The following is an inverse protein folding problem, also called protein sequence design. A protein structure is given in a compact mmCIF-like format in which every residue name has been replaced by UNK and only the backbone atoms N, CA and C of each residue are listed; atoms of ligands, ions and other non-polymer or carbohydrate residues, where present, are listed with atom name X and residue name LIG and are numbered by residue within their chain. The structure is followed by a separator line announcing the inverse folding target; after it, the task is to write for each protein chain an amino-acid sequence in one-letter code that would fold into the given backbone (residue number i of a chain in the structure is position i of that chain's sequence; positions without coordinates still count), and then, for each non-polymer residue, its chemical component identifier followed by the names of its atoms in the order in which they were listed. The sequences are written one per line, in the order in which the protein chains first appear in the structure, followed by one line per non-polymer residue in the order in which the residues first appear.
data_IF_771862598846
#
_entry.id   IF_771862598846
#
_cell.length_a   1.000
_cell.length_b   1.000
_cell.length_c   1.000
_cell.angle_alpha   90.00
_cell.angle_beta   90.00
_cell.angle_gamma   90.00
#
_symmetry.space_group_name_H-M   'P 1'
#
loop_
_entity.id
_entity.type
_entity.pdbx_description
1 polymer ?
#
# COMPACT_ATOMS: atom_id res chain seq x y z
N UNK A 1 7.46 -0.66 1.93
CA UNK A 1 7.11 -2.10 2.19
C UNK A 1 7.79 -2.77 3.21
N UNK A 2 7.14 -3.52 3.95
CA UNK A 2 8.33 -4.60 5.07
C UNK A 2 7.95 -6.25 4.52
N UNK A 3 9.25 -6.70 4.44
CA UNK A 3 9.54 -8.23 4.10
C UNK A 3 10.44 -8.48 4.94
N UNK A 4 10.39 -9.94 5.08
CA UNK A 4 12.31 -10.67 5.95
C UNK A 4 13.28 -9.84 5.93
N UNK A 5 14.06 -9.55 6.90
CA UNK A 5 13.53 -10.11 8.37
C UNK A 5 12.82 -9.16 9.07
N UNK A 6 12.09 -8.17 8.97
CA UNK A 6 11.68 -7.07 9.44
C UNK A 6 10.35 -7.84 9.79
N UNK A 7 9.69 -8.57 8.66
CA UNK A 7 8.33 -9.12 8.89
C UNK A 7 8.68 -10.98 8.20
N UNK A 8 8.00 -11.87 9.28
CA UNK A 8 8.26 -13.02 9.14
C UNK A 8 7.61 -13.59 7.13
N UNK A 9 8.58 -14.26 7.15
CA UNK A 9 8.25 -15.33 5.49
C UNK A 9 7.01 -15.14 5.15
N UNK A 10 6.57 -14.80 3.81
CA UNK A 10 4.67 -15.14 3.98
C UNK A 10 4.50 -14.41 4.34
N UNK A 11 4.39 -13.23 4.86
CA UNK A 11 3.92 -12.02 5.76
C UNK A 11 4.22 -10.86 5.13
N UNK A 12 5.11 -10.43 3.84
CA UNK A 12 5.32 -9.13 3.04
C UNK A 12 4.08 -8.40 3.13
N UNK A 13 4.60 -7.07 3.59
CA UNK A 13 3.27 -6.22 3.28
C UNK A 13 3.65 -4.56 3.25
N UNK A 14 2.61 -4.33 2.92
CA UNK A 14 2.68 -2.89 3.03
C UNK A 14 2.16 -1.54 3.90
N UNK A 15 3.13 -0.68 4.57
CA UNK A 15 2.30 -0.10 5.32
C UNK A 15 2.31 1.01 4.90
N UNK A 16 1.36 2.62 5.42
CA UNK A 16 1.02 3.60 4.68
C UNK A 16 1.65 4.08 6.23
N UNK A 17 2.17 5.23 6.19
CA UNK A 17 2.04 6.24 7.31
C UNK A 17 1.69 7.52 6.93
N UNK A 18 0.47 7.39 7.57
CA UNK A 18 -0.50 8.75 7.90
C UNK A 18 -0.15 9.60 8.59
N UNK A 19 -0.50 11.07 8.24
CA UNK A 19 -0.46 12.45 8.44
C UNK A 19 -1.21 13.45 8.31
N UNK A 20 -1.51 14.05 9.62
CA UNK A 20 -2.66 15.28 9.06
C UNK A 20 -1.50 16.39 7.84
N UNK A 21 -0.66 16.58 7.61
CA UNK A 21 -0.19 16.94 6.38
C UNK A 21 -0.94 16.47 4.93
N UNK A 22 -0.82 15.22 4.86
CA UNK A 22 -1.86 14.82 3.64
C UNK A 22 -3.03 15.23 3.66
N UNK A 23 -3.64 15.75 2.28
CA UNK A 23 -4.82 16.40 1.96
C UNK A 23 -5.49 15.22 1.77
N UNK A 24 -7.07 15.57 1.50
CA UNK A 24 -7.98 14.02 0.68
C UNK A 24 -7.54 14.10 -0.77
N UNK A 25 -7.25 14.69 -1.51
CA UNK A 25 -6.39 14.17 -3.06
C UNK A 25 -5.46 13.33 -2.64
N UNK A 26 -4.75 13.65 -1.42
CA UNK A 26 -3.25 12.78 -1.60
C UNK A 26 -3.50 11.36 -1.18
N UNK A 27 -4.51 11.50 -0.52
CA UNK A 27 -5.12 9.99 0.00
C UNK A 27 -5.90 9.13 -1.41
N UNK A 28 -6.63 9.80 -2.13
CA UNK A 28 -7.25 9.24 -3.51
C UNK A 28 -6.48 8.93 -4.35
N UNK A 29 -5.21 10.08 -4.79
CA UNK A 29 -4.15 9.61 -5.11
C UNK A 29 -3.63 8.29 -5.26
N UNK A 30 -2.79 8.09 -3.84
CA UNK A 30 -2.41 6.88 -3.43
C UNK A 30 -3.46 5.45 -3.36
N UNK A 31 -4.90 5.50 -3.32
CA UNK A 31 -5.94 4.81 -3.44
C UNK A 31 -5.88 3.98 -4.81
N UNK A 32 -6.13 5.38 -5.60
CA UNK A 32 -5.89 5.07 -7.27
C UNK A 32 -5.13 4.22 -7.65
N UNK A 33 -3.69 4.45 -7.01
CA UNK A 33 -2.79 3.94 -7.70
C UNK A 33 -2.21 2.65 -7.27
N UNK A 34 -3.08 2.24 -5.82
CA UNK A 34 -3.00 1.00 -4.71
C UNK A 34 -4.01 -0.15 -5.90
N UNK A 35 -5.21 0.58 -6.32
CA UNK A 35 -5.94 0.13 -6.97
C UNK A 35 -5.52 -0.45 -7.99
N UNK A 36 -5.33 -0.22 -8.94
CA UNK A 36 -4.43 0.01 -10.28
C UNK A 36 -3.57 -1.41 -10.69
N UNK A 37 -2.39 -1.21 -9.71
CA UNK A 37 -1.21 -1.68 -9.46
C UNK A 37 -1.99 -3.60 -8.88
N UNK A 38 -2.57 -3.28 -7.82
CA UNK A 38 -3.13 -4.49 -6.78
C UNK A 38 -3.95 -5.29 -7.86
N UNK A 39 -4.72 -4.64 -8.63
CA UNK A 39 -5.73 -5.28 -9.91
C UNK A 39 -4.70 -6.09 -11.00
N UNK A 40 -3.66 -5.63 -11.15
CA UNK A 40 -2.76 -5.68 -12.24
C UNK A 40 -2.09 -6.85 -11.89
N UNK A 41 -1.41 -6.99 -10.80
CA UNK A 41 -1.02 -8.01 -10.24
C UNK A 41 -1.98 -9.10 -9.46
N UNK A 42 -2.94 -8.73 -9.59
CA UNK A 42 -3.80 -9.67 -9.16
C UNK A 42 -3.99 -10.10 -8.00
N UNK A 43 -3.65 -9.41 -6.38
CA UNK A 43 -3.53 -8.89 -5.29
C UNK A 43 -4.92 -8.39 -4.90
N UNK A 44 -5.50 -8.02 -6.07
CA UNK A 44 -6.84 -7.12 -5.64
C UNK A 44 -7.67 -7.34 -6.71
N UNK A 45 -9.43 -8.21 -6.29
CA UNK A 45 -10.17 -8.60 -7.05
C UNK A 45 -11.17 -7.95 -7.25
#
# INVERSE_FOLDING_TARGET
GFSFPVVPKGQARIRTQMSAAHSENDVRRAIAAFEEVGRELGVIK
#
